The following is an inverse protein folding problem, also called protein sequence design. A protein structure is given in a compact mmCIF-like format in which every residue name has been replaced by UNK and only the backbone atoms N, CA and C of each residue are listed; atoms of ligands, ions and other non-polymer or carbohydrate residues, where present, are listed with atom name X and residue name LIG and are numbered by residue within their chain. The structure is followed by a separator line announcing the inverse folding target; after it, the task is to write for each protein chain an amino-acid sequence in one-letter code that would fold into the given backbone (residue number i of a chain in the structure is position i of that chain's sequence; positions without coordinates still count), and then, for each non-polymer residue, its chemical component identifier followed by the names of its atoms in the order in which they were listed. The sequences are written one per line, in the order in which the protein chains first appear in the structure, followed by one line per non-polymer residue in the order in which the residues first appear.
data_IF_556748375555
#
_entry.id   IF_556748375555
#
_cell.length_a   1.000
_cell.length_b   1.000
_cell.length_c   1.000
_cell.angle_alpha   90.00
_cell.angle_beta   90.00
_cell.angle_gamma   90.00
#
_symmetry.space_group_name_H-M   'P 1'
#
loop_
_entity.id
_entity.type
_entity.pdbx_description
1 polymer ?
#
# COMPACT_ATOMS: atom_id res chain seq x y z
N UNK A 1 -62.52 33.88 -70.54
CA UNK A 1 -62.40 32.11 -71.09
C UNK A 1 -60.72 32.11 -70.56
N UNK A 2 -60.40 31.72 -69.94
CA UNK A 2 -60.16 31.20 -68.19
C UNK A 2 -58.62 31.90 -67.67
N UNK A 3 -59.02 31.36 -66.01
CA UNK A 3 -57.92 31.80 -64.72
C UNK A 3 -57.26 30.66 -64.89
N UNK A 4 -55.82 30.73 -65.07
CA UNK A 4 -55.19 29.58 -64.13
C UNK A 4 -54.46 30.12 -62.88
N UNK A 5 -54.74 30.01 -61.51
CA UNK A 5 -53.89 30.39 -60.15
C UNK A 5 -52.60 29.32 -60.51
N UNK A 6 -51.64 29.81 -60.29
CA UNK A 6 -50.25 29.28 -59.93
C UNK A 6 -50.35 29.16 -58.38
N UNK A 7 -50.64 27.86 -57.55
CA UNK A 7 -50.35 28.02 -56.13
C UNK A 7 -48.73 27.83 -55.71
N UNK A 8 -48.60 28.47 -54.62
CA UNK A 8 -47.21 28.49 -54.38
C UNK A 8 -47.04 27.67 -53.26
N UNK A 9 -46.52 25.97 -53.42
CA UNK A 9 -46.16 25.21 -52.80
C UNK A 9 -45.52 25.52 -51.18
N UNK A 10 -45.77 26.41 -49.85
CA UNK A 10 -45.01 26.19 -48.55
C UNK A 10 -45.16 25.48 -48.22
N UNK A 11 -44.06 24.55 -47.74
CA UNK A 11 -43.34 23.39 -47.21
C UNK A 11 -43.79 23.58 -45.45
N UNK A 12 -44.81 23.22 -45.38
CA UNK A 12 -45.29 22.62 -43.49
C UNK A 12 -44.50 21.87 -42.71
N UNK A 13 -43.24 22.66 -42.64
CA UNK A 13 -42.06 21.20 -41.77
C UNK A 13 -43.23 21.68 -40.41
N UNK A 14 -43.43 20.47 -40.10
CA UNK A 14 -43.97 19.82 -39.00
C UNK A 14 -43.04 20.28 -37.71
N UNK A 15 -43.45 21.10 -36.47
CA UNK A 15 -41.99 21.33 -35.69
C UNK A 15 -42.11 19.76 -34.71
N UNK A 16 -42.66 19.14 -34.32
CA UNK A 16 -43.21 17.81 -33.92
C UNK A 16 -42.00 16.98 -34.45
N UNK A 17 -41.31 16.82 -35.92
CA UNK A 17 -40.28 16.24 -36.45
C UNK A 17 -39.27 16.61 -36.34
N UNK A 18 -38.92 17.67 -35.74
CA UNK A 18 -37.96 18.33 -35.60
C UNK A 18 -37.58 17.80 -34.07
N UNK A 19 -38.33 17.97 -33.03
CA UNK A 19 -38.44 17.82 -31.29
C UNK A 19 -37.90 16.41 -31.50
N UNK A 20 -38.35 15.34 -31.87
CA UNK A 20 -38.23 13.81 -31.85
C UNK A 20 -36.71 13.88 -32.04
N UNK A 21 -36.66 14.40 -33.35
CA UNK A 21 -34.84 14.04 -34.08
C UNK A 21 -33.52 14.67 -33.01
N UNK A 22 -33.99 15.88 -32.22
CA UNK A 22 -32.90 16.62 -31.62
C UNK A 22 -33.30 15.40 -29.78
N UNK A 23 -34.37 15.03 -29.47
CA UNK A 23 -34.25 14.07 -28.46
C UNK A 23 -33.73 12.76 -28.44
N UNK A 24 -33.60 12.13 -30.00
CA UNK A 24 -32.80 10.92 -29.80
C UNK A 24 -31.28 11.36 -30.02
N UNK A 25 -30.81 12.25 -31.23
CA UNK A 25 -29.27 12.97 -30.84
C UNK A 25 -29.01 13.09 -29.70
N UNK A 26 -29.44 13.78 -28.49
CA UNK A 26 -29.26 13.88 -27.01
C UNK A 26 -29.12 12.89 -26.64
N UNK A 27 -30.17 11.88 -27.04
CA UNK A 27 -30.09 10.44 -25.84
C UNK A 27 -28.68 9.67 -26.01
N UNK A 28 -28.48 9.42 -28.14
CA UNK A 28 -27.06 8.92 -28.53
C UNK A 28 -25.95 9.46 -28.02
N UNK A 29 -25.50 10.51 -27.91
CA UNK A 29 -24.61 11.95 -27.77
C UNK A 29 -24.39 11.50 -25.53
N UNK A 30 -25.43 11.45 -25.37
CA UNK A 30 -25.73 10.74 -24.02
C UNK A 30 -24.97 9.12 -23.19
N UNK A 31 -24.84 8.58 -24.49
CA UNK A 31 -24.44 7.41 -23.54
C UNK A 31 -22.82 6.88 -24.31
N UNK A 32 -21.92 7.61 -24.96
CA UNK A 32 -20.32 7.74 -24.89
C UNK A 32 -19.84 8.82 -23.70
N UNK A 33 -20.31 8.02 -22.75
CA UNK A 33 -19.61 7.53 -21.53
C UNK A 33 -17.87 7.41 -22.02
N UNK A 34 -16.63 8.23 -21.78
CA UNK A 34 -15.51 8.00 -22.64
C UNK A 34 -15.02 7.01 -21.42
N UNK A 35 -14.70 5.62 -22.49
CA UNK A 35 -14.65 4.64 -21.16
C UNK A 35 -13.75 5.42 -20.38
N UNK A 36 -13.36 5.35 -19.48
CA UNK A 36 -12.19 5.20 -18.45
C UNK A 36 -10.81 4.32 -18.50
N UNK A 37 -10.24 4.62 -19.62
CA UNK A 37 -9.33 3.78 -19.90
C UNK A 37 -8.38 4.06 -19.05
N UNK A 38 -8.24 2.42 -18.13
CA UNK A 38 -6.79 2.41 -17.26
C UNK A 38 -5.94 3.20 -17.78
N UNK A 39 -5.15 4.32 -17.11
CA UNK A 39 -3.90 5.30 -18.03
C UNK A 39 -3.12 5.72 -16.87
N UNK A 40 -1.82 6.34 -16.97
CA UNK A 40 -1.00 6.89 -16.26
C UNK A 40 -0.46 8.37 -16.78
N UNK A 41 -0.86 9.56 -16.59
CA UNK A 41 -0.57 10.65 -17.32
C UNK A 41 -0.12 11.70 -16.35
N UNK A 42 1.03 12.10 -17.40
CA UNK A 42 1.83 12.68 -16.73
C UNK A 42 1.80 14.47 -16.83
N UNK A 43 1.89 15.20 -15.64
CA UNK A 43 1.80 16.62 -15.78
C UNK A 43 3.41 17.21 -15.12
N UNK A 44 4.73 17.24 -15.61
CA UNK A 44 5.55 17.57 -14.77
C UNK A 44 6.62 16.49 -14.23
N UNK A 45 6.85 16.10 -13.19
CA UNK A 45 6.91 15.26 -12.16
C UNK A 45 6.15 14.80 -11.58
N UNK A 46 4.98 15.41 -11.82
CA UNK A 46 3.81 14.50 -11.39
C UNK A 46 2.70 13.49 -12.35
N UNK A 47 2.70 12.26 -12.11
CA UNK A 47 2.19 11.59 -12.17
C UNK A 47 0.81 11.19 -11.81
N UNK A 48 -0.45 10.85 -12.95
CA UNK A 48 -1.68 10.62 -12.05
C UNK A 48 -2.30 8.82 -12.56
N UNK A 49 -2.69 8.51 -11.97
CA UNK A 49 -2.74 7.02 -12.27
C UNK A 49 -4.42 6.94 -12.25
N UNK A 50 -5.55 6.68 -13.20
CA UNK A 50 -6.48 6.94 -12.94
C UNK A 50 -7.07 5.07 -14.00
N UNK A 51 -8.45 5.24 -14.01
CA UNK A 51 -9.57 4.25 -14.91
C UNK A 51 -9.15 2.89 -13.68
N UNK A 52 -9.65 1.66 -14.64
CA UNK A 52 -9.68 0.67 -14.25
C UNK A 52 -9.53 -0.59 -15.25
N UNK A 53 -8.82 -1.52 -15.26
CA UNK A 53 -8.17 -2.29 -16.66
C UNK A 53 -9.48 -2.95 -17.21
N UNK A 54 -10.21 -3.02 -18.32
CA UNK A 54 -10.80 -3.09 -19.39
C UNK A 54 -10.47 -4.33 -19.93
N UNK A 55 -11.25 -4.99 -20.83
CA UNK A 55 -11.53 -6.38 -21.32
C UNK A 55 -10.95 -5.48 -22.92
N UNK A 56 -10.33 -6.37 -23.92
CA UNK A 56 -9.24 -7.19 -23.45
C UNK A 56 -8.19 -6.95 -22.97
N UNK A 57 -7.83 -7.21 -22.30
CA UNK A 57 -6.93 -7.03 -20.57
C UNK A 57 -5.63 -6.37 -20.98
N UNK A 58 -5.84 -4.67 -20.10
CA UNK A 58 -5.45 -3.87 -20.45
C UNK A 58 -4.43 -3.98 -19.40
N UNK A 59 -2.99 -3.72 -19.25
CA UNK A 59 -2.24 -3.38 -18.17
C UNK A 59 -2.54 -1.94 -17.64
N UNK A 60 -2.59 -1.52 -16.37
CA UNK A 60 -2.48 -0.19 -15.89
C UNK A 60 -1.53 -0.60 -14.56
N UNK A 61 -0.16 -0.55 -15.21
CA UNK A 61 1.25 -0.57 -14.42
C UNK A 61 2.21 0.82 -14.50
N UNK A 62 2.60 1.34 -13.99
CA UNK A 62 3.59 2.59 -14.08
C UNK A 62 4.80 2.22 -13.59
N UNK A 63 6.02 2.40 -14.52
CA UNK A 63 7.08 2.57 -14.09
C UNK A 63 8.29 3.13 -14.93
N UNK A 64 9.06 4.52 -13.51
CA UNK A 64 9.42 5.10 -14.60
C UNK A 64 11.33 5.31 -13.18
N UNK A 65 11.83 5.71 -13.71
CA UNK A 65 13.46 6.01 -12.73
C UNK A 65 13.98 7.50 -12.61
N UNK A 66 12.93 8.55 -13.09
CA UNK A 66 13.12 9.78 -12.96
C UNK A 66 13.12 10.20 -11.45
N UNK A 67 13.54 10.89 -10.90
CA UNK A 67 13.93 11.70 -9.35
C UNK A 67 12.66 13.00 -9.44
N UNK A 68 12.18 12.85 -8.28
CA UNK A 68 11.73 13.60 -7.58
C UNK A 68 10.27 13.85 -8.12
N UNK A 69 9.73 12.57 -8.69
CA UNK A 69 8.68 12.22 -9.08
C UNK A 69 7.34 11.83 -7.33
N UNK A 70 5.86 12.28 -7.80
CA UNK A 70 5.30 12.65 -7.36
C UNK A 70 4.62 11.55 -8.08
N UNK A 71 4.21 10.37 -7.44
CA UNK A 71 2.98 9.27 -8.33
C UNK A 71 1.63 9.48 -7.00
N UNK A 72 0.41 9.81 -8.14
CA UNK A 72 -1.05 9.80 -7.37
C UNK A 72 -1.76 8.73 -8.21
N UNK A 73 -1.96 7.69 -7.48
CA UNK A 73 -3.36 6.99 -7.54
C UNK A 73 -4.33 6.79 -7.34
N UNK A 74 -5.37 7.47 -8.01
CA UNK A 74 -6.47 8.22 -7.92
C UNK A 74 -7.77 6.86 -7.31
N UNK A 75 -8.20 7.70 -6.63
CA UNK A 75 -9.67 6.61 -6.27
C UNK A 75 -10.38 5.96 -6.73
N UNK A 76 -10.62 5.06 -6.82
CA UNK A 76 -11.35 3.96 -7.53
C UNK A 76 -10.61 3.64 -8.66
N UNK A 77 -9.35 3.86 -8.96
CA UNK A 77 -8.31 2.98 -9.80
C UNK A 77 -7.76 2.26 -9.29
N UNK A 78 -8.09 1.21 -10.62
CA UNK A 78 -7.24 0.11 -10.07
C UNK A 78 -6.01 -0.87 -11.71
N UNK A 79 -5.00 -0.87 -10.36
CA UNK A 79 -3.80 -0.75 -10.78
C UNK A 79 -2.98 -2.43 -10.76
N UNK A 80 -2.79 -3.34 -11.88
CA UNK A 80 -2.29 -4.37 -12.26
C UNK A 80 -1.06 -4.81 -12.53
N UNK A 81 -0.27 -5.81 -12.99
CA UNK A 81 0.49 -5.87 -13.33
C UNK A 81 1.05 -7.58 -14.21
N UNK A 82 1.78 -7.66 -15.56
CA UNK A 82 2.26 -8.69 -15.37
C UNK A 82 2.40 -9.68 -14.71
N UNK A 83 2.35 -11.32 -14.92
CA UNK A 83 3.10 -12.27 -14.14
C UNK A 83 4.12 -12.22 -13.91
N UNK A 84 4.78 -12.23 -12.47
CA UNK A 84 5.59 -11.79 -12.51
C UNK A 84 6.66 -10.59 -12.42
N UNK A 85 5.53 -9.49 -12.42
CA UNK A 85 5.87 -8.53 -12.99
C UNK A 85 5.69 -7.20 -11.34
N UNK A 86 5.52 -6.06 -11.65
CA UNK A 86 5.29 -4.98 -10.23
C UNK A 86 4.14 -3.92 -10.85
N UNK A 87 3.35 -3.26 -10.06
CA UNK A 87 1.94 -2.55 -10.24
C UNK A 87 3.14 -1.33 -10.68
N UNK A 88 4.25 -1.29 -9.32
CA UNK A 88 4.90 0.55 -9.28
C UNK A 88 6.06 0.11 -9.25
N UNK A 89 6.39 0.73 -10.20
CA UNK A 89 8.46 0.68 -10.28
C UNK A 89 8.90 2.03 -10.30
N UNK A 90 9.13 2.54 -9.24
CA UNK A 90 9.93 3.83 -9.31
C UNK A 90 11.37 3.78 -8.58
N UNK A 91 12.29 3.61 -9.87
CA UNK A 91 13.55 3.31 -9.50
C UNK A 91 14.29 4.79 -9.08
N UNK A 92 13.55 6.27 -9.15
CA UNK A 92 14.76 7.38 -8.82
C UNK A 92 14.51 7.52 -7.86
N UNK A 93 15.30 8.65 -7.54
CA UNK A 93 15.35 9.46 -5.69
C UNK A 93 14.14 10.54 -5.89
N UNK A 94 13.77 10.95 -4.37
CA UNK A 94 12.57 11.80 -4.04
C UNK A 94 11.45 11.16 -4.38
N UNK A 95 11.37 10.28 -4.10
CA UNK A 95 9.67 10.05 -4.31
C UNK A 95 8.80 9.91 -3.66
N UNK A 96 7.98 10.65 -4.16
CA UNK A 96 6.65 10.34 -3.59
C UNK A 96 5.28 9.68 -3.92
N UNK A 97 5.04 8.71 -3.59
CA UNK A 97 3.74 7.70 -3.99
C UNK A 97 2.40 8.03 -2.89
N UNK A 98 1.37 8.44 -3.38
CA UNK A 98 0.11 8.69 -3.01
C UNK A 98 -0.82 7.88 -3.21
N UNK A 99 -0.97 6.91 -2.50
CA UNK A 99 -1.72 5.86 -3.15
C UNK A 99 -3.56 6.03 -2.41
N UNK A 100 -4.67 6.07 -3.77
CA UNK A 100 -6.03 5.97 -2.67
C UNK A 100 -6.89 5.12 -3.44
N UNK A 101 -5.71 4.73 -4.22
CA UNK A 101 -6.82 3.33 -5.05
C UNK A 101 -6.38 2.12 -4.92
N UNK A 102 -6.27 0.62 -5.95
CA UNK A 102 -6.13 -0.42 -5.79
C UNK A 102 -4.64 -0.63 -6.48
N UNK A 103 -3.74 -1.07 -5.74
CA UNK A 103 -2.42 -1.52 -6.45
C UNK A 103 -2.37 -3.15 -6.07
N UNK A 104 -2.80 -4.04 -7.23
CA UNK A 104 -2.98 -5.36 -6.96
C UNK A 104 -2.39 -5.87 -8.42
N UNK A 105 -1.01 -6.53 -7.77
CA UNK A 105 -0.82 -7.20 -8.95
C UNK A 105 -1.91 -8.74 -9.66
N UNK A 106 -2.36 -8.98 -9.00
CA UNK A 106 -2.88 -10.04 -8.80
C UNK A 106 -4.90 -9.88 -8.99
N UNK A 107 -5.19 -8.60 -9.53
CA UNK A 107 -5.95 -7.62 -9.68
C UNK A 107 -7.14 -8.78 -10.69
N UNK A 108 -6.94 -9.22 -11.45
CA UNK A 108 -7.20 -10.44 -12.83
C UNK A 108 -7.38 -11.82 -12.70
N UNK A 109 -6.87 -12.36 -11.48
CA UNK A 109 -7.24 -13.38 -11.15
C UNK A 109 -5.95 -14.00 -10.37
N UNK A 110 -5.89 -15.68 -10.52
CA UNK A 110 -4.58 -16.40 -9.31
C UNK A 110 -2.97 -15.65 -10.23
N UNK A 111 -2.27 -15.91 -9.93
CA UNK A 111 -1.52 -15.24 -10.06
C UNK A 111 -0.25 -16.68 -9.43
N UNK A 112 0.28 -17.27 -10.71
CA UNK A 112 1.28 -18.54 -10.36
C UNK A 112 2.75 -18.26 -10.02
N UNK A 113 2.98 -17.08 -10.02
CA UNK A 113 4.31 -16.38 -10.00
C UNK A 113 4.59 -15.14 -8.93
N UNK A 114 5.28 -14.96 -7.77
CA UNK A 114 5.39 -13.86 -7.01
C UNK A 114 5.42 -12.20 -8.10
N UNK A 115 4.54 -11.64 -7.83
CA UNK A 115 4.43 -10.75 -8.51
C UNK A 115 4.25 -9.81 -7.17
N UNK A 116 4.44 -7.76 -7.60
CA UNK A 116 5.12 -7.28 -6.26
C UNK A 116 3.74 -5.81 -6.81
N UNK A 117 3.49 -5.53 -5.49
CA UNK A 117 2.71 -4.48 -5.99
C UNK A 117 3.51 -2.77 -5.87
N UNK A 118 3.94 -2.13 -5.09
CA UNK A 118 4.82 -0.97 -5.64
C UNK A 118 6.22 -0.66 -4.94
N UNK A 119 7.31 -1.13 -5.76
CA UNK A 119 8.82 -1.21 -5.03
C UNK A 119 9.56 0.43 -5.83
N UNK A 120 10.09 0.68 -4.46
CA UNK A 120 10.35 2.41 -4.91
C UNK A 120 12.34 2.41 -4.29
N UNK A 121 12.61 3.51 -4.94
CA UNK A 121 14.10 3.90 -5.03
C UNK A 121 14.68 2.64 -5.73
N UNK A 122 16.38 3.09 -5.42
CA UNK A 122 18.00 2.45 -6.22
C UNK A 122 18.82 2.32 -5.70
N UNK A 123 18.58 2.84 -4.13
CA UNK A 123 19.56 2.11 -3.15
C UNK A 123 20.85 2.94 -3.01
N UNK A 124 20.13 4.18 -3.81
CA UNK A 124 20.91 5.50 -3.13
C UNK A 124 19.92 6.31 -2.05
N UNK A 125 20.80 7.60 -1.76
CA UNK A 125 20.61 8.42 -0.76
C UNK A 125 19.55 9.27 -1.02
N UNK A 126 18.30 8.64 -0.16
CA UNK A 126 17.01 9.34 -0.88
C UNK A 126 15.91 10.25 0.38
N UNK A 127 14.60 10.81 -0.26
CA UNK A 127 13.69 11.12 0.38
C UNK A 127 12.49 10.82 0.08
N UNK A 128 11.98 9.00 0.40
CA UNK A 128 10.94 8.39 0.03
C UNK A 128 9.25 8.44 0.85
N UNK A 129 8.49 9.29 0.60
CA UNK A 129 6.96 9.60 1.22
C UNK A 129 6.12 8.40 0.85
N UNK A 130 5.44 7.81 0.91
CA UNK A 130 4.26 6.98 0.97
C UNK A 130 3.05 7.06 1.78
N UNK A 131 2.02 7.38 1.20
CA UNK A 131 0.83 7.57 1.95
C UNK A 131 0.11 6.78 1.00
N UNK A 132 -0.31 5.87 1.93
CA UNK A 132 -1.56 4.64 1.63
C UNK A 132 -3.03 5.31 2.32
N UNK A 133 -3.39 6.20 1.33
CA UNK A 133 -5.02 6.51 1.91
C UNK A 133 -6.08 5.80 2.14
N UNK A 134 -7.01 6.13 3.14
CA UNK A 134 -8.14 4.99 3.92
C UNK A 134 -8.46 4.45 2.58
N UNK A 135 -8.88 4.70 1.74
CA UNK A 135 -9.45 4.01 0.43
C UNK A 135 -8.41 2.90 -0.11
N UNK A 136 -7.42 3.38 0.17
CA UNK A 136 -6.11 2.74 -0.16
C UNK A 136 -5.63 1.06 -0.38
N UNK A 137 -5.45 0.35 -1.31
CA UNK A 137 -5.19 -0.78 -0.97
C UNK A 137 -3.69 -1.16 -1.74
N UNK A 138 -2.90 -1.14 -0.90
CA UNK A 138 -1.64 -2.46 -1.25
C UNK A 138 -1.45 -3.20 -1.30
N UNK A 139 -1.35 -4.31 -2.51
CA UNK A 139 -1.45 -5.78 -2.53
C UNK A 139 -0.19 -6.38 -3.21
N UNK A 140 0.66 -7.54 -2.38
CA UNK A 140 1.48 -7.97 -3.12
C UNK A 140 1.30 -9.78 -3.28
N UNK A 141 2.14 -10.56 -3.12
CA UNK A 141 1.96 -12.00 -3.44
C UNK A 141 2.76 -12.85 -2.82
N UNK A 142 2.09 -13.51 -2.08
CA UNK A 142 3.10 -14.67 -1.10
C UNK A 142 2.77 -15.85 -1.52
N UNK A 143 4.11 -16.80 -1.45
CA UNK A 143 3.69 -18.01 -0.91
C UNK A 143 4.33 -18.56 0.16
N UNK A 144 4.12 -19.65 0.25
CA UNK A 144 4.77 -20.20 1.73
C UNK A 144 5.85 -20.26 1.44
N UNK A 145 6.91 -19.50 2.02
CA UNK A 145 8.10 -19.28 2.16
C UNK A 145 8.40 -20.16 3.48
N UNK A 146 9.36 -21.10 3.37
CA UNK A 146 10.34 -21.79 4.13
C UNK A 146 10.76 -21.12 4.91
N UNK A 147 11.70 -21.89 5.91
CA UNK A 147 12.36 -20.58 7.36
C UNK A 147 13.18 -19.80 6.61
N UNK A 148 13.69 -19.57 4.91
CA UNK A 148 14.59 -18.58 4.49
C UNK A 148 13.96 -17.74 3.94
N UNK A 149 13.87 -16.50 3.88
CA UNK A 149 13.62 -15.52 2.46
C UNK A 149 13.98 -15.57 1.42
N UNK A 150 13.22 -16.30 0.11
CA UNK A 150 13.91 -16.33 -1.01
C UNK A 150 13.92 -15.85 -2.26
N UNK A 151 12.76 -14.57 -1.93
CA UNK A 151 12.46 -13.17 -2.83
C UNK A 151 11.96 -12.58 -2.02
N UNK A 152 12.61 -10.82 -2.50
CA UNK A 152 11.37 -10.15 -2.12
C UNK A 152 10.36 -9.51 -3.13
N UNK A 153 10.46 -10.10 -4.17
CA UNK A 153 9.59 -9.78 -5.53
C UNK A 153 8.03 -9.68 -5.21
N UNK A 154 7.41 -10.46 -4.43
CA UNK A 154 6.13 -10.79 -3.89
C UNK A 154 5.70 -9.61 -2.97
N UNK A 155 6.61 -8.44 -2.50
CA UNK A 155 6.01 -7.86 -1.65
C UNK A 155 5.12 -6.68 -1.99
N UNK A 156 3.93 -6.56 -1.12
CA UNK A 156 3.09 -5.40 -1.28
C UNK A 156 3.56 -3.92 -1.69
N UNK A 157 4.51 -3.63 -0.99
CA UNK A 157 5.82 -2.46 -0.41
C UNK A 157 7.70 -2.64 -0.17
N UNK A 158 7.99 -2.10 -1.52
CA UNK A 158 9.24 -2.64 -1.52
C UNK A 158 10.15 -1.00 -1.31
N UNK A 159 10.68 -0.73 -0.76
CA UNK A 159 11.73 0.54 -0.52
C UNK A 159 12.94 0.08 -0.27
N UNK A 160 14.23 0.76 -0.98
CA UNK A 160 15.34 0.23 -1.39
C UNK A 160 16.01 2.18 -1.37
N UNK A 161 16.43 2.30 -0.11
CA UNK A 161 16.65 3.60 0.54
C UNK A 161 18.00 3.38 1.49
N UNK A 162 19.38 3.95 0.97
CA UNK A 162 20.34 3.91 1.48
C UNK A 162 20.71 4.22 2.47
N UNK A 163 21.69 3.96 3.75
CA UNK A 163 22.05 4.76 4.76
C UNK A 163 21.86 6.21 4.90
N UNK A 164 21.67 7.24 5.83
CA UNK A 164 21.64 8.19 5.79
C UNK A 164 20.35 8.92 4.73
N UNK A 165 19.32 8.26 3.84
CA UNK A 165 18.36 8.36 3.42
C UNK A 165 16.97 8.42 4.53
N UNK A 166 16.26 9.27 4.13
CA UNK A 166 14.50 8.83 4.79
C UNK A 166 13.60 8.18 4.51
N UNK A 167 12.79 7.38 4.55
CA UNK A 167 11.74 6.30 4.42
C UNK A 167 10.51 6.73 5.02
N UNK A 168 9.24 7.50 4.59
CA UNK A 168 8.21 7.74 5.63
C UNK A 168 7.11 7.20 4.90
N UNK A 169 6.05 6.61 5.88
CA UNK A 169 5.05 5.58 5.32
C UNK A 169 4.07 5.69 6.37
N UNK A 170 2.76 6.02 5.93
CA UNK A 170 1.82 6.69 6.57
C UNK A 170 0.70 5.16 5.77
N UNK A 171 0.18 4.75 6.39
CA UNK A 171 -0.96 3.62 6.18
C UNK A 171 -2.51 4.03 6.76
N UNK A 172 -3.20 4.54 6.09
CA UNK A 172 -4.83 4.55 6.59
C UNK A 172 -5.70 3.54 6.08
N UNK A 173 -5.41 2.77 5.07
CA UNK A 173 -5.73 2.37 4.19
C UNK A 173 -5.27 0.47 4.65
N UNK A 174 -5.31 -0.44 3.60
CA UNK A 174 -4.61 -1.67 3.61
C UNK A 174 -3.34 -1.79 2.94
N UNK A 175 -2.69 -2.70 4.02
CA UNK A 175 -1.56 -2.76 3.23
C UNK A 175 -1.60 -4.53 2.87
N UNK A 176 -1.74 -5.82 2.61
CA UNK A 176 -1.85 -7.20 2.44
C UNK A 176 -0.70 -7.87 0.95
N UNK A 177 -1.47 -9.38 1.02
CA UNK A 177 -1.04 -9.99 -0.01
C UNK A 177 -1.55 -10.93 0.02
N UNK A 178 -1.51 -11.60 -1.64
CA UNK A 178 -2.70 -12.69 -1.36
C UNK A 178 -1.55 -13.73 -2.08
N UNK A 179 -2.06 -15.07 -1.63
CA UNK A 179 -1.29 -16.26 -2.18
C UNK A 179 -1.26 -16.83 -3.46
N UNK A 180 -0.34 -17.51 -3.69
CA UNK A 180 -0.09 -17.63 -5.02
C UNK A 180 -0.52 -19.48 -5.19
N UNK A 181 -1.43 -19.61 -4.40
CA UNK A 181 -2.48 -20.95 -4.58
C UNK A 181 -3.65 -21.11 -3.97
N UNK A 182 -4.61 -21.92 -4.48
CA UNK A 182 -6.01 -22.43 -3.98
C UNK A 182 -5.29 -22.90 -3.10
N UNK A 183 -4.30 -23.23 -1.96
CA UNK A 183 -4.30 -24.47 -1.54
C UNK A 183 -4.33 -23.38 0.34
N UNK A 184 -4.75 -22.37 0.64
CA UNK A 184 -4.55 -21.81 1.40
C UNK A 184 -3.42 -21.41 2.46
N UNK A 185 -2.56 -20.10 1.74
CA UNK A 185 -2.05 -19.56 1.67
C UNK A 185 -2.24 -18.56 3.32
N UNK A 186 -1.69 -18.51 4.42
CA UNK A 186 -2.05 -17.91 5.55
C UNK A 186 -1.72 -16.59 5.52
N UNK A 187 -2.33 -15.17 5.02
CA UNK A 187 -1.87 -14.43 4.45
C UNK A 187 -0.80 -13.02 5.81
N UNK A 188 -1.12 -13.86 6.77
CA UNK A 188 -0.46 -13.01 8.39
C UNK A 188 1.34 -13.59 8.07
N UNK A 189 1.54 -14.67 7.23
CA UNK A 189 2.73 -15.71 7.22
C UNK A 189 3.65 -14.40 6.22
N UNK A 190 3.22 -13.69 4.98
CA UNK A 190 3.40 -13.35 4.11
C UNK A 190 4.01 -12.18 4.26
N UNK A 191 5.17 -11.66 3.79
CA UNK A 191 5.79 -10.68 3.41
C UNK A 191 5.17 -9.66 2.86
N UNK A 192 4.89 -8.48 3.30
CA UNK A 192 3.75 -7.47 2.43
C UNK A 192 4.67 -5.75 2.68
N UNK A 193 5.97 -5.91 3.56
CA UNK A 193 6.64 -4.41 3.82
C UNK A 193 7.76 -5.22 4.03
N UNK A 194 8.85 -3.94 3.42
CA UNK A 194 10.12 -4.73 3.53
C UNK A 194 11.01 -2.80 2.72
N UNK A 195 11.61 -2.60 3.96
CA UNK A 195 12.68 -1.26 3.85
C UNK A 195 13.52 -1.95 4.18
N UNK A 196 14.71 -1.40 3.37
CA UNK A 196 15.96 -2.00 2.99
C UNK A 196 17.22 -1.10 2.04
N UNK A 197 18.21 -1.00 2.52
CA UNK A 197 19.41 -0.27 2.14
C UNK A 197 19.98 0.62 3.13
N UNK A 198 18.96 0.60 4.53
CA UNK A 198 19.79 1.26 5.83
C UNK A 198 19.38 2.81 6.04
N UNK A 199 18.35 2.77 5.43
CA UNK A 199 17.68 4.68 5.35
C UNK A 199 16.94 4.22 7.15
N UNK A 200 16.75 5.57 7.56
CA UNK A 200 15.83 5.76 8.72
C UNK A 200 14.35 5.63 7.95
N UNK A 201 13.46 4.58 8.97
CA UNK A 201 12.35 4.26 8.39
C UNK A 201 11.33 4.64 9.71
N UNK A 202 10.24 5.65 9.00
CA UNK A 202 9.15 6.35 9.83
C UNK A 202 8.04 5.65 9.24
N UNK A 203 6.94 4.97 10.28
CA UNK A 203 6.01 4.11 9.63
C UNK A 203 4.92 4.32 10.59
N UNK A 204 3.80 4.55 9.99
CA UNK A 204 2.65 5.16 10.97
C UNK A 204 1.27 4.31 10.41
N UNK A 205 0.89 3.06 10.91
CA UNK A 205 -0.60 2.86 10.85
C UNK A 205 -1.23 3.60 11.66
N UNK A 206 -1.96 3.92 10.93
CA UNK A 206 -3.01 4.76 11.78
C UNK A 206 -4.29 3.97 12.18
N UNK A 207 -5.12 4.79 12.98
CA UNK A 207 -6.37 4.07 13.42
C UNK A 207 -7.48 3.39 12.10
N UNK A 208 -7.62 3.69 11.30
CA UNK A 208 -8.09 3.01 9.97
C UNK A 208 -7.42 1.92 9.42
N UNK A 209 -5.99 1.88 9.59
CA UNK A 209 -4.82 1.39 9.30
C UNK A 209 -5.01 -0.09 9.17
N UNK A 210 -4.76 -0.93 8.38
CA UNK A 210 -4.50 -2.70 8.47
C UNK A 210 -3.44 -3.08 7.60
N UNK A 211 -2.90 -3.99 8.28
CA UNK A 211 -1.48 -4.47 7.86
C UNK A 211 -1.99 -5.74 8.12
N UNK A 212 -1.95 -6.95 7.40
CA UNK A 212 -2.08 -8.37 6.80
C UNK A 212 -0.95 -8.85 6.00
N UNK A 213 -0.25 -9.34 7.18
CA UNK A 213 1.24 -9.92 6.60
C UNK A 213 2.05 -9.17 7.47
N UNK A 214 3.55 -9.90 7.16
CA UNK A 214 5.13 -9.33 7.81
C UNK A 214 5.55 -7.80 7.29
N UNK A 215 5.77 -7.06 8.44
CA UNK A 215 6.90 -6.34 7.82
C UNK A 215 8.33 -5.91 8.80
N UNK A 216 9.42 -5.77 7.49
CA UNK A 216 10.63 -5.78 8.14
C UNK A 216 11.18 -5.02 7.86
N UNK A 217 12.00 -4.37 8.49
CA UNK A 217 12.78 -2.84 8.31
C UNK A 217 14.18 -3.23 8.46
N UNK A 218 15.35 -3.11 7.51
CA UNK A 218 16.30 -3.19 7.84
C UNK A 218 17.22 -2.29 8.75
N UNK A 219 18.17 -2.43 9.63
CA UNK A 219 19.11 -1.65 10.17
C UNK A 219 19.19 -0.32 9.84
N UNK A 220 18.84 0.81 10.77
CA UNK A 220 18.98 2.03 10.44
C UNK A 220 20.32 2.37 11.87
N UNK A 221 20.97 3.18 11.34
CA UNK A 221 22.06 4.02 12.46
C UNK A 221 21.50 5.02 13.23
N UNK A 222 20.27 5.37 12.79
CA UNK A 222 19.53 6.65 12.93
C UNK A 222 18.41 6.23 14.35
N UNK A 223 18.43 4.82 13.84
CA UNK A 223 17.02 4.05 14.68
C UNK A 223 15.61 4.13 13.96
N UNK A 224 15.00 2.83 13.54
CA UNK A 224 13.40 3.19 13.19
C UNK A 224 12.34 3.06 13.65
N UNK A 225 11.16 3.81 13.06
CA UNK A 225 10.46 4.35 14.20
C UNK A 225 9.31 3.74 13.30
N UNK A 226 8.27 2.95 14.27
CA UNK A 226 6.79 2.47 14.24
C UNK A 226 5.97 3.13 15.45
N UNK A 227 4.79 3.56 14.56
CA UNK A 227 3.69 4.02 15.18
C UNK A 227 2.31 3.02 14.97
N UNK A 228 2.11 2.20 15.75
CA UNK A 228 0.78 1.46 15.62
C UNK A 228 -0.69 2.01 16.45
N UNK A 229 -1.74 2.76 15.30
CA UNK A 229 -2.86 2.75 15.80
C UNK A 229 -4.14 2.03 15.58
N UNK A 230 -4.19 0.90 14.19
CA UNK A 230 -4.75 0.46 13.81
C UNK A 230 -4.22 -1.20 14.00
N UNK A 231 -4.62 -1.93 12.67
CA UNK A 231 -4.72 -3.47 13.29
C UNK A 231 -3.07 -3.98 12.49
N UNK A 232 -2.72 -4.96 13.30
CA UNK A 232 -1.60 -5.63 12.56
C UNK A 232 -2.10 -7.28 12.59
N UNK A 233 -2.38 -8.14 11.58
CA UNK A 233 -2.68 -9.34 11.48
C UNK A 233 -1.08 -10.41 10.60
N UNK A 234 -0.21 -10.58 11.57
CA UNK A 234 1.43 -10.41 10.74
C UNK A 234 2.55 -10.27 12.07
N UNK A 235 3.40 -9.64 11.82
CA UNK A 235 4.78 -9.48 12.76
C UNK A 235 5.45 -8.39 11.79
N UNK A 236 6.14 -7.73 12.84
CA UNK A 236 6.81 -6.47 12.40
C UNK A 236 8.60 -6.74 13.10
N UNK A 237 9.18 -6.40 12.33
CA UNK A 237 10.97 -6.31 12.47
C UNK A 237 11.52 -4.99 12.68
N UNK A 238 11.90 -4.60 13.68
CA UNK A 238 12.30 -3.21 13.78
C UNK A 238 13.93 -3.36 12.59
N UNK A 239 13.97 -4.11 12.69
CA UNK A 239 16.17 -4.46 12.20
C UNK A 239 16.91 -4.18 13.43
N UNK A 240 17.72 -5.47 13.58
CA UNK A 240 18.51 -5.62 14.59
C UNK A 240 19.61 -4.63 14.50
N UNK A 241 20.39 -4.31 15.90
CA UNK A 241 21.51 -3.84 16.42
C UNK A 241 21.16 -2.28 16.54
N UNK A 242 20.04 -1.54 16.15
CA UNK A 242 19.44 -0.51 15.90
C UNK A 242 19.11 0.39 17.31
N UNK A 243 18.58 1.80 17.03
CA UNK A 243 17.95 1.97 18.31
C UNK A 243 16.66 2.64 17.38
N UNK A 244 15.68 1.35 17.96
CA UNK A 244 14.61 1.55 17.45
C UNK A 244 13.40 1.94 18.14
N UNK A 245 12.33 2.13 17.63
CA UNK A 245 11.22 2.63 18.52
C UNK A 245 10.20 2.17 18.08
N UNK A 246 9.52 1.73 19.19
CA UNK A 246 7.76 1.20 18.82
C UNK A 246 6.54 1.80 19.78
N UNK A 247 5.42 2.08 18.79
CA UNK A 247 4.58 3.05 19.72
C UNK A 247 3.18 1.97 19.74
N UNK A 248 2.93 1.57 20.83
CA UNK A 248 1.77 0.70 20.73
C UNK A 248 0.66 1.91 21.18
N UNK A 249 -0.39 2.55 20.25
CA UNK A 249 -1.77 3.27 20.56
C UNK A 249 -2.56 2.36 21.32
N UNK A 250 -3.48 2.79 22.55
CA UNK A 250 -4.83 2.01 22.80
C UNK A 250 -5.52 1.82 21.33
N UNK A 251 -6.51 0.81 21.91
CA UNK A 251 -7.19 0.12 20.93
C UNK A 251 -6.39 -0.17 19.33
N UNK A 252 -5.59 -0.12 19.00
CA UNK A 252 -4.40 -1.09 18.13
C UNK A 252 -4.75 -2.65 18.38
N UNK A 253 -4.14 -3.19 17.88
CA UNK A 253 -3.68 -4.77 18.36
C UNK A 253 -3.06 -5.16 17.05
N UNK A 254 -2.35 -6.37 17.63
CA UNK A 254 -1.04 -7.23 16.63
C UNK A 254 -1.76 -8.81 17.22
N UNK A 255 -1.89 -9.25 16.20
CA UNK A 255 -2.55 -10.62 16.06
C UNK A 255 -1.93 -11.30 15.14
N UNK A 256 -2.03 -12.79 15.61
CA UNK A 256 -1.41 -14.10 14.59
C UNK A 256 -2.11 -14.18 13.66
N UNK A 257 -3.37 -14.04 13.64
CA UNK A 257 -4.08 -14.69 12.27
C UNK A 257 -4.33 -15.60 12.45
N UNK A 258 -4.64 -16.31 10.55
CA UNK A 258 -4.26 -17.14 10.28
C UNK A 258 -3.03 -17.72 10.47
N UNK A 259 -1.86 -17.29 10.82
CA UNK A 259 -0.40 -17.36 11.35
C UNK A 259 0.13 -18.94 11.23
N UNK A 260 1.21 -19.77 10.63
CA UNK A 260 1.48 -20.90 11.31
C UNK A 260 3.03 -20.55 11.92
N UNK A 261 3.49 -19.47 11.51
CA UNK A 261 4.81 -19.48 11.69
C UNK A 261 5.11 -18.06 13.13
N UNK A 262 4.65 -18.93 14.31
CA UNK A 262 4.95 -17.90 15.60
C UNK A 262 5.66 -17.99 16.29
N UNK A 263 6.67 -18.83 16.11
CA UNK A 263 8.20 -19.03 16.42
C UNK A 263 9.34 -18.50 15.80
N UNK A 264 8.76 -18.53 14.78
CA UNK A 264 10.27 -18.75 13.91
C UNK A 264 9.93 -16.91 12.84
N UNK A 265 11.35 -16.08 12.50
CA UNK A 265 11.09 -15.10 11.53
C UNK A 265 11.33 -15.94 10.45
N UNK A 266 11.42 -14.72 9.19
CA UNK A 266 12.13 -15.23 7.75
C UNK A 266 13.12 -14.19 7.23
N UNK A 267 13.99 -14.48 7.06
CA UNK A 267 15.21 -13.48 6.69
C UNK A 267 15.87 -14.66 5.76
N UNK A 268 17.87 -13.99 5.76
CA UNK A 268 18.62 -15.00 5.34
C UNK A 268 18.70 -14.53 3.76
N UNK A 269 17.90 -13.63 3.04
CA UNK A 269 18.11 -13.12 1.76
C UNK A 269 19.23 -12.63 1.57
N UNK A 270 20.52 -13.70 0.65
CA UNK A 270 21.74 -12.87 0.58
C UNK A 270 21.99 -11.59 -0.36
N UNK A 271 22.59 -10.64 0.36
CA UNK A 271 22.62 -9.27 -0.29
C UNK A 271 21.62 -8.13 0.10
N UNK A 272 20.16 -8.52 1.05
CA UNK A 272 19.59 -7.96 1.50
C UNK A 272 19.36 -8.19 3.10
N UNK A 273 19.37 -7.48 3.79
CA UNK A 273 19.59 -7.50 5.79
C UNK A 273 18.05 -7.40 5.87
N UNK A 274 16.87 -8.20 5.52
CA UNK A 274 15.73 -8.24 6.12
C UNK A 274 15.32 -9.48 6.85
N UNK A 275 15.08 -9.43 8.15
CA UNK A 275 14.48 -10.42 8.95
C UNK A 275 12.76 -9.96 9.14
N UNK A 276 11.96 -10.78 9.20
CA UNK A 276 10.60 -10.45 9.42
C UNK A 276 10.39 -11.60 10.88
N UNK A 277 9.70 -10.84 11.37
CA UNK A 277 9.19 -11.22 12.80
C UNK A 277 8.01 -12.10 12.42
N UNK A 278 7.93 -13.05 13.42
CA UNK A 278 6.91 -14.20 13.58
C UNK A 278 6.13 -13.32 13.66
N UNK A 279 4.71 -14.91 12.80
CA UNK A 279 3.41 -13.60 13.65
C UNK A 279 2.97 -13.53 14.76
N UNK A 280 1.74 -12.05 14.83
CA UNK A 280 1.70 -12.18 16.22
C UNK A 280 2.75 -11.09 17.27
N UNK A 281 4.01 -10.98 16.37
CA UNK A 281 4.87 -10.22 17.15
C UNK A 281 5.64 -9.25 16.60
N UNK A 282 5.76 -8.19 17.45
CA UNK A 282 6.83 -6.78 17.46
C UNK A 282 7.66 -7.00 17.67
N UNK A 283 9.21 -7.51 16.95
CA UNK A 283 10.10 -7.48 17.37
C UNK A 283 11.51 -6.38 17.54
N UNK A 284 11.37 -5.79 18.36
CA UNK A 284 12.36 -4.38 18.73
C UNK A 284 13.61 -3.94 17.70
N UNK A 285 14.25 -5.46 17.31
CA UNK A 285 15.61 -5.75 17.11
C UNK A 285 16.55 -6.45 18.06
N UNK A 286 16.89 -7.10 17.67
CA UNK A 286 18.08 -8.28 18.68
C UNK A 286 19.48 -7.15 18.52
N UNK A 287 20.09 -7.17 19.88
CA UNK A 287 21.16 -6.40 19.98
C UNK A 287 21.43 -5.23 19.86
N UNK A 288 20.28 -4.10 20.04
CA UNK A 288 19.94 -3.05 19.75
C UNK A 288 19.36 -2.24 21.29
N UNK A 289 19.53 -1.20 20.93
CA UNK A 289 19.03 -0.29 22.38
C UNK A 289 17.47 0.35 22.44
N UNK A 290 16.07 -0.66 22.18
CA UNK A 290 15.09 -0.42 21.34
C UNK A 290 14.02 -0.17 22.74
N UNK A 291 13.30 0.67 22.32
CA UNK A 291 11.80 1.58 23.38
C UNK A 291 10.63 1.25 22.57
N UNK A 292 9.97 0.30 23.53
CA UNK A 292 8.72 0.16 23.64
C UNK A 292 7.87 1.19 24.14
N UNK A 293 6.90 2.17 23.34
CA UNK A 293 6.12 3.01 23.92
C UNK A 293 4.95 2.88 24.05
N UNK A 294 4.20 2.83 25.25
CA UNK A 294 2.56 2.74 24.87
C UNK A 294 2.18 4.23 25.65
N UNK A 295 1.07 3.96 25.06
CA UNK A 295 0.12 5.59 24.65
C UNK A 295 -1.37 5.45 24.28
N UNK A 296 -2.01 6.55 24.74
CA UNK A 296 -3.51 6.42 24.01
C UNK A 296 -3.61 7.57 22.91
N UNK A 297 -4.80 7.40 21.88
CA UNK A 297 -4.79 8.39 20.31
C UNK A 297 -4.64 9.79 20.86
N UNK A 298 -4.72 10.09 22.07
CA UNK A 298 -4.25 11.69 22.52
C UNK A 298 -2.64 11.92 22.39
N UNK A 299 -1.97 10.60 22.92
CA UNK A 299 -0.31 10.77 23.26
C UNK A 299 0.26 11.11 24.14
N UNK A 300 1.43 11.77 24.52
CA UNK A 300 1.74 12.21 25.69
C UNK A 300 0.83 12.73 26.39
N UNK A 301 0.72 12.44 27.33
CA UNK A 301 -0.23 13.42 28.80
C UNK A 301 -1.43 13.34 28.42
N UNK A 302 -2.23 12.57 27.62
CA UNK A 302 -3.46 12.28 27.25
C UNK A 302 -4.44 11.67 28.52
N UNK A 303 -3.79 11.60 29.59
CA UNK A 303 -4.80 10.95 30.56
C UNK A 303 -4.80 9.17 30.45
N UNK A 304 -5.91 8.58 31.29
CA UNK A 304 -6.11 7.08 31.67
C UNK A 304 -7.14 6.60 30.49
N UNK A 305 -7.51 7.86 29.18
CA UNK A 305 -8.58 7.34 28.31
C UNK A 305 -7.65 6.09 27.89
N UNK A 306 -8.72 5.46 27.34
CA UNK A 306 -8.10 3.92 26.33
C UNK A 306 -7.65 2.95 27.36
N UNK A 307 -7.69 1.35 26.75
CA UNK A 307 -7.44 0.38 27.17
C UNK A 307 -6.44 -0.58 25.84
N UNK A 308 -4.84 -0.69 26.58
CA UNK A 308 -4.36 -1.41 25.95
C UNK A 308 -3.38 -2.78 27.06
N UNK A 309 -3.39 -3.71 26.10
CA UNK A 309 -2.39 -4.92 26.53
C UNK A 309 -1.15 -5.43 25.97
N UNK A 310 -0.01 -5.01 26.21
CA UNK A 310 1.45 -5.39 26.18
C UNK A 310 2.02 -6.35 27.09
N UNK A 311 2.30 -7.32 25.97
CA UNK A 311 3.26 -8.72 26.82
C UNK A 311 4.59 -8.71 26.46
N UNK A 312 5.09 -9.60 26.69
CA UNK A 312 6.98 -9.94 25.92
C UNK A 312 6.63 -11.24 25.49
N UNK A 313 5.21 -11.58 25.02
CA UNK A 313 5.35 -12.48 24.33
C UNK A 313 4.74 -11.86 22.63
N UNK A 314 4.22 -10.57 22.71
CA UNK A 314 3.81 -9.99 21.56
C UNK A 314 5.09 -8.70 21.21
N UNK A 315 5.15 -8.42 22.17
CA UNK A 315 6.67 -7.56 22.21
C UNK A 315 8.22 -7.54 22.95
N UNK A 316 8.87 -8.16 21.71
CA UNK A 316 9.95 -8.73 22.07
C UNK A 316 10.92 -7.90 21.77
N UNK A 317 12.06 -8.24 22.12
CA UNK A 317 13.44 -7.10 22.29
C UNK A 317 13.78 -6.01 22.62
N UNK A 318 12.88 -5.39 23.46
CA UNK A 318 12.71 -3.68 24.11
C UNK A 318 13.22 -3.90 25.44
N UNK A 319 14.25 -3.15 25.23
CA UNK A 319 15.15 -3.00 26.36
C UNK A 319 14.90 -1.63 27.30
N UNK A 320 13.91 -0.30 26.67
CA UNK A 320 12.99 0.25 27.44
C UNK A 320 11.39 0.31 27.13
N UNK A 321 10.83 0.55 28.18
CA UNK A 321 9.77 0.30 28.61
C UNK A 321 9.38 2.03 28.69
N UNK A 322 8.41 2.62 28.42
CA UNK A 322 7.73 4.23 28.23
C UNK A 322 6.47 4.07 28.36
N UNK A 323 5.68 4.69 29.19
CA UNK A 323 4.50 4.64 29.42
C UNK A 323 4.02 6.13 29.44
N UNK A 324 3.23 6.51 28.46
CA UNK A 324 2.88 7.88 28.07
C UNK A 324 1.70 8.52 28.48
N UNK A 325 0.94 7.65 28.41
CA UNK A 325 -0.43 7.89 28.76
C UNK A 325 -1.49 6.33 28.65
N UNK A 326 -2.43 5.97 28.82
CA UNK A 326 -3.61 4.78 29.08
C UNK A 326 -3.68 4.40 30.01
N UNK A 327 -4.67 3.15 30.22
CA UNK A 327 -4.59 2.25 30.84
C UNK A 327 -3.84 0.78 30.48
N UNK A 328 -3.12 0.53 31.02
CA UNK A 328 -2.33 -0.71 29.97
C UNK A 328 -1.96 -2.16 31.14
N UNK A 329 -2.33 -3.03 30.62
CA UNK A 329 -2.09 -4.27 31.50
C UNK A 329 -0.79 -4.94 30.75
N UNK A 330 -0.22 -5.38 31.25
CA UNK A 330 1.51 -5.89 31.28
C UNK A 330 1.48 -7.24 31.39
#
# INVERSE_FOLDING_TARGET
MGRRLAAAATPRVSPLNHAIRLGIFGLVVGLVSPEALATCSAAGSTITCTGVPTLPLFLNNYSNATNDLTVNVGTGAQMNATLGGKVINLGGTNITLNNSGTIDPALLGLVSILSGGAFIGSGTVSAVNVVNASTGLIRGTGMLLGLNLTDISGLGLAVNNAATGTTVITNDGTITSTGLSVGGITLADTPVVGVYGGSQVTMTNSASGTINGRVAFEKSLAGNSFTNAGNITGGVSMGAGGTNTFTAVTGSSVNVGDGVQVSLGLGGLVGINLTFAPTGTIDGGAGGTNTLILQNSIGTGGGTTGTGTASSATYVNFNNLVLNSGTWTL
#
